data_IF_039519530438
#
_entry.id   IF_039519530438
#
_cell.length_a   1.000
_cell.length_b   1.000
_cell.length_c   1.000
_cell.angle_alpha   90.00
_cell.angle_beta   90.00
_cell.angle_gamma   90.00
#
_symmetry.space_group_name_H-M   'P 1'
#
loop_
_entity.id
_entity.type
_entity.pdbx_description
1 polymer ?
#
# COMPACT_ATOMS: atom_id res chain seq x y z
N UNK A 1 -0.63 5.68 4.01
CA UNK A 1 -2.09 5.00 4.85
C UNK A 1 -1.73 4.46 6.18
N UNK A 2 -0.65 3.80 6.45
CA UNK A 2 -0.22 3.06 7.48
C UNK A 2 -0.24 4.29 8.59
N UNK A 3 0.53 5.35 8.42
CA UNK A 3 0.39 6.35 9.64
C UNK A 3 -0.93 7.16 10.28
N UNK A 4 -1.58 7.08 9.08
CA UNK A 4 -3.32 7.39 9.92
C UNK A 4 -4.30 6.56 10.21
N UNK A 5 -3.66 5.24 9.59
CA UNK A 5 -4.07 3.88 10.95
C UNK A 5 -3.70 3.96 12.24
N UNK A 6 -2.44 4.39 12.19
CA UNK A 6 -1.97 3.59 13.92
C UNK A 6 -1.93 5.56 14.90
N UNK A 7 -2.69 6.14 13.93
CA UNK A 7 -3.01 7.60 15.26
C UNK A 7 -4.28 6.81 15.56
N UNK A 8 -5.27 5.65 15.25
CA UNK A 8 -6.46 5.46 15.86
C UNK A 8 -6.26 4.75 17.26
N UNK A 9 -6.59 5.05 18.14
CA UNK A 9 -6.41 4.43 19.57
C UNK A 9 -7.56 3.96 19.65
N UNK A 10 -8.14 2.48 20.70
CA UNK A 10 -9.01 1.63 21.22
C UNK A 10 -8.81 2.21 22.54
N UNK A 11 -9.72 2.97 23.05
CA UNK A 11 -9.94 3.33 24.55
C UNK A 11 -10.37 1.68 25.32
N UNK A 12 -9.61 1.31 26.04
CA UNK A 12 -10.52 0.12 26.96
C UNK A 12 -10.54 0.62 28.48
N UNK A 13 -11.94 1.00 28.70
CA UNK A 13 -12.56 1.30 29.99
C UNK A 13 -12.58 -0.17 31.21
N UNK A 14 -12.33 0.54 32.21
CA UNK A 14 -11.69 -0.61 33.37
C UNK A 14 -13.58 -0.56 34.44
N UNK A 15 -13.66 -1.38 34.74
CA UNK A 15 -14.60 -1.27 35.84
C UNK A 15 -14.23 -0.67 37.44
N UNK A 16 -15.06 0.19 38.00
CA UNK A 16 -14.06 0.61 39.45
C UNK A 16 -13.18 -0.02 40.13
N UNK A 17 -14.02 -1.26 40.06
CA UNK A 17 -13.92 -2.54 40.90
C UNK A 17 -12.40 -3.48 40.61
N UNK A 18 -11.90 -3.09 39.34
CA UNK A 18 -10.63 -3.93 38.74
C UNK A 18 -9.22 -3.72 39.68
N UNK A 19 -9.00 -4.67 39.94
CA UNK A 19 -7.36 -5.22 40.93
C UNK A 19 -6.56 -4.74 39.85
N UNK A 20 -5.20 -3.43 40.36
CA UNK A 20 -4.22 -3.20 40.23
C UNK A 20 -3.93 -4.48 39.67
N UNK A 21 -3.48 -5.28 39.74
CA UNK A 21 -2.82 -6.61 39.13
C UNK A 21 -3.49 -7.05 37.96
N UNK A 22 -4.96 -6.82 38.17
CA UNK A 22 -5.37 -7.49 36.52
C UNK A 22 -5.15 -6.40 35.95
N UNK A 23 -5.27 -4.90 35.74
CA UNK A 23 -5.07 -4.25 34.94
C UNK A 23 -3.55 -3.65 34.37
N UNK A 24 -2.55 -4.13 35.44
CA UNK A 24 -1.47 -4.57 34.97
C UNK A 24 -0.66 -5.90 34.11
N UNK A 25 -1.71 -6.69 34.51
CA UNK A 25 -1.82 -7.62 33.50
C UNK A 25 -2.31 -7.63 32.52
N UNK A 26 -3.23 -6.84 31.85
CA UNK A 26 -3.83 -6.47 30.81
C UNK A 26 -3.20 -5.59 30.24
N UNK A 27 -2.60 -4.52 30.46
CA UNK A 27 -1.60 -3.46 29.87
C UNK A 27 -0.50 -4.25 29.41
N UNK A 28 0.39 -5.13 30.17
CA UNK A 28 1.50 -6.34 29.75
C UNK A 28 1.02 -7.37 28.55
N UNK A 29 -0.18 -7.94 28.93
CA UNK A 29 -0.90 -8.21 27.79
C UNK A 29 -1.06 -8.15 26.49
N UNK A 30 -1.82 -6.45 26.22
CA UNK A 30 -1.81 -5.73 25.05
C UNK A 30 -0.61 -5.34 24.54
N UNK A 31 0.49 -4.59 25.40
CA UNK A 31 1.96 -4.28 25.18
C UNK A 31 2.13 -5.53 24.28
N UNK A 32 2.42 -7.05 24.66
CA UNK A 32 2.85 -8.00 24.24
C UNK A 32 1.60 -8.57 23.12
N UNK A 33 0.80 -7.89 22.51
CA UNK A 33 -0.21 -8.06 21.56
C UNK A 33 0.80 -8.03 20.13
N UNK A 34 0.49 -8.94 19.14
CA UNK A 34 1.14 -8.41 17.78
C UNK A 34 0.20 -7.31 17.12
N UNK A 35 -1.12 -6.64 17.48
CA UNK A 35 -1.56 -5.85 17.09
C UNK A 35 -1.80 -4.57 17.65
N UNK A 36 -0.69 -4.28 18.51
CA UNK A 36 -0.46 -3.37 19.35
C UNK A 36 0.74 -2.63 19.21
N UNK A 37 0.96 -1.70 18.74
CA UNK A 37 2.12 -0.92 18.48
C UNK A 37 2.39 0.32 20.18
N UNK A 38 1.10 0.14 20.82
CA UNK A 38 1.13 1.18 22.39
C UNK A 38 0.24 0.84 22.63
N UNK A 39 0.27 0.18 24.42
CA UNK A 39 -0.40 0.20 25.47
C UNK A 39 -0.24 1.71 26.56
N UNK A 40 -1.39 2.19 26.74
CA UNK A 40 -0.70 3.41 27.87
C UNK A 40 -2.08 3.17 28.83
N UNK A 41 -1.91 2.97 29.97
CA UNK A 41 -2.52 3.16 30.87
C UNK A 41 -3.10 4.88 31.32
N UNK A 42 -4.02 5.13 31.47
CA UNK A 42 -4.70 6.29 31.67
C UNK A 42 -5.88 6.32 32.96
N UNK A 43 -5.32 7.17 34.26
CA UNK A 43 -6.16 6.84 34.92
C UNK A 43 -7.36 7.87 35.40
N UNK A 44 -8.45 7.34 36.15
CA UNK A 44 -9.33 8.76 35.60
C UNK A 44 -9.08 9.97 36.44
N UNK A 45 -7.88 10.06 37.15
CA UNK A 45 -7.17 11.66 37.46
C UNK A 45 -7.24 11.85 35.93
N UNK A 46 -5.73 11.52 35.71
CA UNK A 46 -5.25 12.20 34.79
C UNK A 46 -5.61 12.14 32.93
N UNK A 47 -7.20 11.11 32.66
CA UNK A 47 -7.99 11.71 31.69
C UNK A 47 -9.10 12.57 32.10
N UNK A 48 -9.02 13.24 33.43
CA UNK A 48 -9.88 14.01 33.84
C UNK A 48 -8.92 15.42 34.14
N UNK A 49 -7.71 15.54 34.23
CA UNK A 49 -6.73 16.25 33.47
C UNK A 49 -6.86 16.98 32.46
N UNK A 50 -6.47 15.71 31.82
CA UNK A 50 -6.39 16.29 30.14
C UNK A 50 -7.66 16.68 29.25
N UNK A 51 -8.91 16.04 29.90
CA UNK A 51 -9.89 16.42 29.32
C UNK A 51 -10.67 17.69 30.03
N UNK A 52 -10.41 18.15 31.05
CA UNK A 52 -10.20 19.39 31.39
C UNK A 52 -9.79 20.64 30.90
N UNK A 53 -8.39 20.34 29.95
CA UNK A 53 -7.26 21.40 29.49
C UNK A 53 -7.75 21.41 28.30
N UNK A 54 -8.52 19.99 27.39
CA UNK A 54 -9.22 20.17 26.20
C UNK A 54 -10.24 21.29 26.03
N UNK A 55 -10.86 21.23 26.78
CA UNK A 55 -12.60 21.98 27.41
C UNK A 55 -12.10 23.56 27.53
N UNK A 56 -10.97 23.83 28.40
CA UNK A 56 -10.60 24.90 28.75
C UNK A 56 -11.27 24.99 30.21
N UNK A 57 -12.17 24.14 30.84
CA UNK A 57 -13.12 24.41 32.03
C UNK A 57 -12.78 22.98 32.89
N UNK A 58 -12.71 23.06 34.05
CA UNK A 58 -13.01 22.09 35.14
C UNK A 58 -14.23 21.68 35.25
N UNK A 59 -14.55 20.70 35.05
CA UNK A 59 -15.59 20.05 34.76
C UNK A 59 -15.91 18.90 36.03
N UNK A 60 -15.06 19.20 37.12
CA UNK A 60 -15.15 18.12 38.33
C UNK A 60 -15.91 19.35 39.23
N UNK A 61 -15.47 20.21 39.04
CA UNK A 61 -16.31 21.64 39.66
C UNK A 61 -17.77 21.78 39.47
N UNK A 62 -17.97 21.91 38.22
CA UNK A 62 -19.53 21.90 37.93
C UNK A 62 -20.12 20.62 38.22
N UNK A 63 -19.84 19.20 38.33
CA UNK A 63 -20.06 18.17 38.64
C UNK A 63 -20.06 17.33 39.83
N UNK A 64 -19.29 17.88 40.48
CA UNK A 64 -18.80 17.62 41.98
C UNK A 64 -18.44 16.20 41.97
N UNK A 65 -17.95 15.43 41.24
CA UNK A 65 -17.61 14.33 41.01
C UNK A 65 -17.08 14.57 39.67
N UNK A 66 -15.80 13.09 39.52
CA UNK A 66 -15.33 12.90 38.56
C UNK A 66 -15.88 11.68 37.85
N UNK A 67 -16.76 11.86 36.71
CA UNK A 67 -17.42 10.47 36.01
C UNK A 67 -16.26 9.63 34.94
N UNK A 68 -15.00 10.09 34.91
CA UNK A 68 -14.49 9.36 33.54
C UNK A 68 -13.86 8.00 34.55
N UNK A 69 -13.41 7.20 33.68
CA UNK A 69 -13.14 5.82 34.08
C UNK A 69 -11.45 5.69 33.84
N UNK A 70 -11.00 4.40 34.77
CA UNK A 70 -9.77 4.24 34.34
C UNK A 70 -9.52 3.41 32.97
N UNK A 71 -8.71 3.90 32.11
CA UNK A 71 -8.52 3.10 30.88
C UNK A 71 -7.23 3.04 30.15
N UNK A 72 -7.33 1.72 29.39
CA UNK A 72 -5.63 1.73 28.36
C UNK A 72 -6.22 1.75 27.00
N UNK A 73 -5.18 2.92 26.79
CA UNK A 73 -5.57 3.39 25.48
C UNK A 73 -4.73 2.81 24.63
N UNK A 74 -4.87 2.24 23.62
CA UNK A 74 -4.08 1.05 22.77
C UNK A 74 -4.39 1.61 21.28
N UNK A 75 -2.59 1.70 21.28
CA UNK A 75 -2.29 2.51 19.57
C UNK A 75 -2.61 1.36 18.99
N UNK A 76 -2.82 0.93 17.63
CA UNK A 76 -3.47 -0.30 16.58
C UNK A 76 -1.75 -0.26 16.09
N UNK A 77 -1.45 -1.38 15.46
CA UNK A 77 -0.08 -1.32 14.07
C UNK A 77 -1.39 -1.37 13.15
N UNK A 78 -1.02 -0.49 12.13
CA UNK A 78 -1.67 -0.32 10.75
C UNK A 78 -2.19 -1.75 9.96
N UNK A 79 -1.19 -2.90 9.99
CA UNK A 79 -2.04 -4.24 9.18
C UNK A 79 -3.30 -4.28 10.11
N UNK A 80 -3.45 -4.22 10.95
CA UNK A 80 -5.00 -4.55 11.96
C UNK A 80 -5.68 -3.81 11.96
N UNK A 81 -5.52 -2.37 11.19
CA UNK A 81 -6.92 -1.38 11.12
C UNK A 81 -7.42 -1.54 10.37
N UNK A 82 -8.72 -2.40 10.17
CA UNK A 82 -9.72 -2.59 9.57
C UNK A 82 -10.95 -2.98 10.36
N UNK A 83 -11.75 -2.99 9.56
CA UNK A 83 -13.25 -2.49 10.73
C UNK A 83 -13.57 -4.39 11.17
N UNK A 84 -13.14 -5.42 10.41
CA UNK A 84 -13.22 -6.33 10.90
C UNK A 84 -12.20 -7.03 12.04
N UNK A 85 -10.93 -6.74 11.87
CA UNK A 85 -9.93 -6.95 12.91
C UNK A 85 -10.19 -6.50 14.14
N UNK A 86 -10.78 -4.94 14.39
CA UNK A 86 -10.71 -4.42 15.15
C UNK A 86 -11.90 -4.47 15.91
N UNK A 87 -13.03 -5.14 15.17
CA UNK A 87 -14.14 -5.57 15.97
C UNK A 87 -13.85 -6.96 16.60
N UNK A 88 -12.94 -8.05 16.19
CA UNK A 88 -12.70 -8.76 16.94
C UNK A 88 -11.68 -8.80 18.33
N UNK A 89 -10.81 -7.95 17.76
CA UNK A 89 -10.07 -7.50 18.98
C UNK A 89 -10.51 -6.90 20.49
N UNK A 90 -11.75 -5.91 19.96
CA UNK A 90 -12.17 -5.39 20.82
C UNK A 90 -13.45 -6.37 21.51
N UNK A 91 -14.06 -7.36 20.92
CA UNK A 91 -14.65 -8.29 21.24
C UNK A 91 -14.17 -9.27 22.50
N UNK A 92 -13.27 -9.67 22.00
CA UNK A 92 -11.83 -10.54 22.92
C UNK A 92 -11.59 -9.88 23.98
N UNK A 93 -11.39 -8.69 23.68
CA UNK A 93 -10.90 -7.35 25.23
C UNK A 93 -11.83 -6.89 25.79
N UNK A 94 -13.08 -6.98 25.46
CA UNK A 94 -14.64 -7.27 26.02
C UNK A 94 -15.17 -8.46 26.90
N UNK A 95 -14.47 -9.30 26.13
CA UNK A 95 -14.67 -10.93 27.35
C UNK A 95 -14.31 -10.71 28.50
N UNK A 96 -13.19 -10.00 28.82
CA UNK A 96 -12.39 -10.16 30.34
C UNK A 96 -13.55 -9.20 31.46
N UNK A 97 -13.49 -9.81 32.09
CA UNK A 97 -14.86 -9.79 33.45
C UNK A 97 -14.24 -8.45 34.02
N UNK A 98 -13.39 -7.91 34.21
CA UNK A 98 -13.04 -6.79 34.41
C UNK A 98 -13.01 -5.42 33.79
N UNK A 99 -12.86 -5.69 32.11
CA UNK A 99 -13.32 -4.80 31.54
C UNK A 99 -14.75 -4.33 31.24
N UNK A 100 -15.07 -2.69 31.36
CA UNK A 100 -16.16 -2.46 31.13
C UNK A 100 -16.94 -2.30 29.96
N UNK A 101 -16.28 -1.30 29.45
CA UNK A 101 -16.41 -1.13 27.72
C UNK A 101 -15.12 -1.28 27.03
N UNK A 102 -14.85 -1.53 25.59
CA UNK A 102 -14.14 -0.99 24.48
C UNK A 102 -14.81 0.11 23.54
N UNK A 103 -14.22 1.10 23.61
CA UNK A 103 -14.83 2.15 22.44
C UNK A 103 -13.95 2.65 21.76
N UNK A 104 -14.02 3.02 20.44
CA UNK A 104 -12.92 3.11 19.22
C UNK A 104 -13.98 3.80 18.20
N UNK A 105 -13.71 4.99 17.40
CA UNK A 105 -14.36 5.53 16.42
C UNK A 105 -14.62 4.54 15.06
N UNK A 106 -15.62 3.78 15.65
CA UNK A 106 -16.23 2.56 14.25
C UNK A 106 -16.58 3.73 12.87
N UNK A 107 -17.14 4.33 12.78
CA UNK A 107 -17.80 5.23 11.67
C UNK A 107 -16.46 6.27 11.38
N UNK A 108 -15.26 6.49 11.40
CA UNK A 108 -13.81 7.14 11.53
C UNK A 108 -13.24 5.65 10.85
N UNK A 109 -12.73 4.69 11.07
CA UNK A 109 -11.86 3.02 10.66
C UNK A 109 -13.27 3.19 9.60
N UNK A 110 -14.14 2.89 9.56
CA UNK A 110 -14.90 1.96 8.31
C UNK A 110 -14.76 3.50 7.22
N UNK A 111 -15.01 4.67 7.44
CA UNK A 111 -14.74 5.50 6.56
C UNK A 111 -13.15 5.59 6.07
N UNK A 112 -11.91 5.65 6.59
CA UNK A 112 -10.57 5.37 6.09
C UNK A 112 -10.36 3.96 5.80
N UNK A 113 -11.06 3.17 6.35
CA UNK A 113 -10.37 1.89 5.60
C UNK A 113 -11.42 1.82 3.80
N UNK A 114 -12.89 2.25 3.83
CA UNK A 114 -13.26 2.10 2.86
C UNK A 114 -12.79 3.42 1.68
N UNK A 115 -12.21 4.54 2.09
CA UNK A 115 -11.47 5.70 1.21
C UNK A 115 -10.36 4.87 0.77
N UNK A 116 -9.36 4.36 1.15
CA UNK A 116 -8.69 3.50 1.12
C UNK A 116 -8.67 2.36 0.39
N UNK A 117 -9.23 1.77 0.32
CA UNK A 117 -9.97 0.32 -0.25
C UNK A 117 -10.51 1.01 -1.80
N UNK A 118 -11.39 1.86 -1.70
CA UNK A 118 -12.00 2.85 -3.38
C UNK A 118 -11.00 3.56 -4.04
N UNK A 119 -9.79 4.42 -3.49
CA UNK A 119 -9.01 5.06 -3.77
C UNK A 119 -7.69 3.77 -4.30
N UNK A 120 -7.39 2.73 -3.83
CA UNK A 120 -6.40 1.93 -4.58
C UNK A 120 -7.25 1.01 -5.21
N UNK A 121 -8.39 0.89 -5.38
CA UNK A 121 -8.98 0.39 -6.36
C UNK A 121 -9.02 0.64 -7.73
N UNK A 122 -9.12 2.41 -8.25
CA UNK A 122 -8.94 2.95 -8.95
C UNK A 122 -8.06 3.96 -9.28
N UNK A 123 -6.75 3.72 -8.57
CA UNK A 123 -5.18 3.54 -9.26
C UNK A 123 -5.07 2.35 -9.83
N UNK A 124 -5.59 0.97 -9.19
CA UNK A 124 -5.80 -0.04 -9.32
C UNK A 124 -6.19 -0.44 -11.87
N UNK A 125 -7.26 0.13 -11.72
CA UNK A 125 -7.49 0.18 -12.90
C UNK A 125 -6.95 1.40 -13.81
N UNK A 126 -6.94 2.18 -13.42
CA UNK A 126 -5.77 3.64 -13.94
C UNK A 126 -4.66 2.92 -14.32
N UNK A 127 -3.89 2.23 -13.57
CA UNK A 127 -2.31 1.74 -13.70
C UNK A 127 -2.79 0.23 -15.05
N UNK A 128 -3.92 -0.50 -15.30
CA UNK A 128 -4.11 -1.67 -15.67
C UNK A 128 -4.67 -0.78 -17.57
N UNK A 129 -5.37 0.05 -17.49
CA UNK A 129 -5.56 1.23 -18.48
C UNK A 129 -4.01 1.67 -18.84
N UNK A 130 -3.53 2.36 -18.37
CA UNK A 130 -2.30 2.73 -19.02
C UNK A 130 -1.15 1.54 -19.46
N UNK A 131 -1.23 0.29 -18.79
CA UNK A 131 -0.52 -1.00 -18.87
C UNK A 131 -1.25 -1.06 -20.13
N UNK A 132 -2.25 -1.16 -20.92
CA UNK A 132 -2.99 -1.85 -22.29
C UNK A 132 -2.35 -0.75 -22.95
N UNK A 133 -2.20 0.71 -22.80
CA UNK A 133 -1.88 1.84 -23.45
C UNK A 133 -0.65 1.26 -24.19
N UNK A 134 0.26 0.88 -23.27
CA UNK A 134 1.61 0.59 -23.22
C UNK A 134 2.03 -0.48 -24.34
N UNK A 135 1.31 -1.30 -23.83
CA UNK A 135 1.29 -2.56 -24.89
C UNK A 135 1.07 -2.07 -26.28
N UNK A 136 -0.36 -1.28 -26.86
CA UNK A 136 -0.75 -0.87 -27.79
C UNK A 136 0.32 0.44 -28.54
N UNK A 137 0.86 0.82 -27.98
CA UNK A 137 2.59 1.32 -28.20
C UNK A 137 3.36 0.94 -28.61
N UNK A 138 3.72 -0.38 -27.72
CA UNK A 138 4.57 -1.33 -28.19
C UNK A 138 4.52 -1.98 -29.39
N UNK A 139 3.11 -2.63 -29.67
CA UNK A 139 2.85 -3.02 -30.51
C UNK A 139 2.63 -2.47 -32.11
N UNK A 140 1.98 -1.10 -31.70
CA UNK A 140 2.23 -0.11 -33.36
C UNK A 140 3.53 0.16 -33.73
N UNK A 141 4.56 0.38 -32.57
CA UNK A 141 5.97 0.49 -32.73
C UNK A 141 6.86 -0.91 -33.38
N UNK A 142 6.30 -1.85 -33.05
CA UNK A 142 7.27 -3.27 -33.79
C UNK A 142 6.66 -3.25 -35.06
N UNK A 143 5.39 -2.90 -35.18
CA UNK A 143 4.92 -3.73 -36.77
C UNK A 143 5.18 -2.81 -37.59
N UNK A 144 5.62 -0.80 -36.98
CA UNK A 144 6.50 -0.33 -37.63
C UNK A 144 7.92 -0.42 -38.42
N UNK A 145 8.42 -1.01 -36.98
CA UNK A 145 9.78 -1.45 -37.15
C UNK A 145 9.85 -2.85 -38.33
N UNK A 146 9.42 -3.60 -37.90
CA UNK A 146 9.03 -5.32 -38.90
C UNK A 146 8.68 -4.44 -40.42
N UNK A 147 7.95 -3.47 -40.62
CA UNK A 147 7.73 -3.03 -41.98
C UNK A 147 8.50 -2.42 -42.86
N UNK A 148 9.82 -1.36 -41.65
CA UNK A 148 10.98 -1.04 -42.23
C UNK A 148 11.60 -1.87 -42.78
N UNK A 149 11.76 -3.08 -42.30
CA UNK A 149 13.10 -4.42 -42.22
C UNK A 149 12.08 -5.33 -43.49
N UNK A 150 11.16 -5.31 -43.77
CA UNK A 150 10.66 -5.76 -44.76
C UNK A 150 11.24 -7.10 -45.49
N UNK A 151 12.49 -6.03 -46.43
CA UNK A 151 12.96 -6.72 -47.55
C UNK A 151 13.98 -7.76 -46.66
N UNK A 152 14.45 -7.48 -45.61
CA UNK A 152 16.02 -7.90 -44.97
C UNK A 152 15.42 -9.29 -44.14
N UNK A 153 14.02 -9.76 -43.83
CA UNK A 153 12.93 -10.31 -43.30
C UNK A 153 13.00 -10.89 -44.45
N UNK A 154 12.43 -10.67 -45.49
CA UNK A 154 12.20 -11.67 -46.24
C UNK A 154 13.42 -12.61 -46.74
N UNK A 155 14.60 -11.76 -47.19
CA UNK A 155 16.25 -12.48 -47.55
C UNK A 155 16.70 -13.52 -46.48
N UNK A 156 16.35 -13.22 -44.95
CA UNK A 156 16.17 -13.62 -43.90
C UNK A 156 15.53 -14.91 -44.06
N UNK A 157 14.53 -15.22 -44.18
CA UNK A 157 13.58 -16.03 -44.45
C UNK A 157 13.50 -17.08 -45.79
N UNK A 158 14.39 -16.69 -46.79
CA UNK A 158 14.74 -17.65 -48.39
C UNK A 158 15.91 -18.29 -47.71
N UNK A 159 16.70 -17.82 -46.87
CA UNK A 159 17.95 -18.26 -46.33
C UNK A 159 17.85 -19.64 -45.34
N UNK A 160 16.63 -19.78 -45.02
CA UNK A 160 16.03 -20.47 -43.65
C UNK A 160 16.21 -19.98 -42.37
N UNK A 161 16.27 -18.40 -42.11
CA UNK A 161 16.50 -18.27 -40.92
C UNK A 161 15.20 -18.80 -39.79
N UNK A 162 15.63 -18.93 -39.23
CA UNK A 162 14.03 -19.53 -38.02
C UNK A 162 13.73 -18.36 -37.36
N UNK A 163 12.34 -18.17 -37.02
CA UNK A 163 11.39 -17.37 -36.53
C UNK A 163 12.10 -16.59 -35.41
N UNK A 164 12.75 -17.80 -34.28
CA UNK A 164 13.38 -17.10 -33.64
C UNK A 164 15.00 -16.20 -33.56
N UNK A 165 15.68 -16.51 -34.62
CA UNK A 165 16.70 -15.87 -35.00
C UNK A 165 16.36 -14.37 -35.45
N UNK A 166 15.12 -13.80 -36.06
CA UNK A 166 14.71 -12.73 -37.00
C UNK A 166 13.87 -11.54 -35.31
N UNK A 167 13.24 -12.51 -34.80
CA UNK A 167 13.20 -12.01 -33.90
C UNK A 167 13.81 -11.02 -32.68
N UNK A 168 15.09 -11.87 -32.19
CA UNK A 168 15.81 -11.83 -30.85
C UNK A 168 16.51 -10.06 -31.03
N UNK A 169 16.83 -9.44 -31.90
CA UNK A 169 17.30 -8.34 -32.31
C UNK A 169 16.11 -7.10 -31.71
N UNK A 170 14.76 -7.52 -32.18
CA UNK A 170 13.51 -6.72 -31.56
C UNK A 170 13.52 -6.90 -30.20
N UNK A 171 13.46 -7.91 -29.76
CA UNK A 171 13.40 -8.06 -28.42
C UNK A 171 14.43 -7.46 -27.47
N UNK A 172 15.54 -7.97 -27.93
CA UNK A 172 17.11 -7.04 -27.41
C UNK A 172 16.97 -5.43 -27.34
N UNK A 173 16.32 -4.63 -28.19
CA UNK A 173 16.63 -3.46 -28.37
C UNK A 173 15.34 -2.99 -27.50
N UNK A 174 14.06 -3.49 -27.47
CA UNK A 174 13.16 -3.18 -26.81
C UNK A 174 13.08 -3.17 -25.32
N UNK A 175 13.84 -4.67 -25.03
CA UNK A 175 14.55 -5.12 -23.13
C UNK A 175 15.10 -3.51 -22.86
N UNK A 176 16.19 -3.35 -23.82
CA UNK A 176 17.30 -2.13 -23.31
C UNK A 176 16.78 -0.86 -23.28
N UNK A 177 15.35 -0.74 -24.11
CA UNK A 177 14.46 0.56 -23.79
C UNK A 177 13.77 0.56 -22.40
N UNK A 178 13.59 -0.80 -22.61
CA UNK A 178 12.48 -1.08 -21.23
C UNK A 178 13.21 -0.83 -19.78
N UNK A 179 14.68 -0.95 -19.76
CA UNK A 179 15.59 -1.20 -18.94
C UNK A 179 15.49 0.55 -18.68
N UNK A 180 15.76 1.21 -19.20
CA UNK A 180 16.07 2.39 -19.50
C UNK A 180 15.12 3.54 -19.01
N UNK A 181 13.78 2.85 -19.02
CA UNK A 181 12.72 3.56 -19.02
C UNK A 181 11.68 2.95 -17.54
N UNK A 182 12.32 2.28 -17.35
CA UNK A 182 12.19 1.76 -15.95
C UNK A 182 13.24 2.81 -14.75
N UNK A 183 14.37 2.68 -15.28
CA UNK A 183 15.61 3.27 -14.74
C UNK A 183 14.72 5.07 -14.48
N UNK A 184 14.72 5.22 -15.55
CA UNK A 184 14.18 7.07 -15.68
C UNK A 184 12.75 7.19 -14.56
N UNK A 185 11.73 6.15 -14.83
CA UNK A 185 10.75 5.97 -13.63
C UNK A 185 11.10 5.94 -12.47
N UNK A 186 12.43 4.50 -11.93
CA UNK A 186 13.02 5.19 -10.40
C UNK A 186 13.59 6.41 -9.84
N UNK A 187 13.86 7.04 -11.07
CA UNK A 187 14.57 8.50 -10.68
C UNK A 187 13.29 9.33 -10.39
N UNK A 188 12.58 9.03 -10.93
CA UNK A 188 11.26 10.06 -10.71
C UNK A 188 10.33 9.63 -9.53
N UNK A 189 10.04 8.58 -9.08
CA UNK A 189 9.89 7.85 -8.33
C UNK A 189 10.86 8.40 -6.67
N UNK A 190 11.57 8.07 -6.89
CA UNK A 190 12.71 8.64 -6.07
C UNK A 190 12.38 9.94 -5.99
N UNK A 191 12.71 11.00 -6.58
CA UNK A 191 12.60 12.09 -6.58
C UNK A 191 11.22 12.68 -5.87
N UNK A 192 9.98 11.98 -6.22
CA UNK A 192 8.88 12.35 -5.33
C UNK A 192 9.11 11.59 -4.40
N UNK A 193 9.43 10.93 -3.29
CA UNK A 193 9.32 10.60 -2.66
C UNK A 193 9.84 11.51 -1.37
N UNK A 194 11.37 11.79 -2.34
CA UNK A 194 12.26 12.48 -1.35
C UNK A 194 11.15 13.73 -1.11
N UNK A 195 11.04 14.25 -2.48
CA UNK A 195 9.62 15.46 -2.27
C UNK A 195 8.49 15.30 -1.08
N UNK A 196 8.51 14.47 -1.29
CA UNK A 196 7.29 13.85 -0.29
C UNK A 196 7.26 14.21 1.29
N UNK A 197 8.51 13.49 1.17
CA UNK A 197 9.55 13.21 2.77
C UNK A 197 10.05 15.16 3.55
N UNK A 198 10.46 15.53 2.33
CA UNK A 198 10.30 16.83 2.83
C UNK A 198 9.25 17.70 3.44
N UNK A 199 8.17 17.67 2.36
CA UNK A 199 6.64 18.49 2.87
C UNK A 199 5.48 17.75 4.46
N UNK A 200 6.07 16.36 4.21
CA UNK A 200 5.10 15.83 4.83
C UNK A 200 5.73 14.49 5.70
N UNK A 201 6.90 15.52 6.54
CA UNK A 201 7.63 14.42 7.31
C UNK A 201 7.43 13.37 8.33
N UNK A 202 5.81 13.88 8.68
CA UNK A 202 4.61 12.72 9.46
C UNK A 202 4.51 11.28 8.62
N UNK A 203 4.67 11.66 7.28
CA UNK A 203 4.12 10.58 6.67
C UNK A 203 5.41 9.24 6.75
N UNK A 204 6.89 9.72 7.33
CA UNK A 204 7.68 8.79 7.40
C UNK A 204 8.04 7.82 5.86
N UNK A 205 7.86 8.31 4.63
CA UNK A 205 7.79 7.23 3.69
C UNK A 205 9.25 6.76 3.46
N UNK A 206 10.21 6.90 4.19
CA UNK A 206 11.66 6.87 3.52
C UNK A 206 11.93 6.01 5.07
N UNK A 207 11.10 5.42 6.03
CA UNK A 207 11.91 4.85 7.05
C UNK A 207 12.02 3.42 7.44
N UNK A 208 11.18 2.82 6.16
CA UNK A 208 11.31 1.49 5.83
C UNK A 208 12.26 1.48 4.60
N UNK A 209 13.68 0.62 4.53
CA UNK A 209 14.44 0.85 3.20
C UNK A 209 14.14 -0.17 2.85
N UNK A 210 13.33 -1.48 3.01
CA UNK A 210 13.55 -2.90 2.78
C UNK A 210 11.89 -3.15 2.17
N UNK A 211 11.34 -2.18 2.22
CA UNK A 211 10.26 -2.35 1.84
C UNK A 211 10.32 -1.08 0.39
N UNK A 212 10.67 -0.37 0.33
CA UNK A 212 11.13 0.79 -0.59
C UNK A 212 12.18 -0.07 -1.15
N UNK A 213 13.20 -0.84 -0.88
CA UNK A 213 13.79 -1.66 -1.81
C UNK A 213 13.43 -2.70 -2.55
N UNK A 214 11.97 -3.62 -1.86
CA UNK A 214 11.26 -3.88 -2.94
C UNK A 214 10.20 -3.28 -3.57
N UNK A 215 9.85 -2.52 -3.64
CA UNK A 215 8.93 -1.78 -4.06
C UNK A 215 9.84 -0.99 -5.36
N UNK A 216 10.96 -0.63 -5.56
CA UNK A 216 12.01 -0.03 -6.26
C UNK A 216 12.36 -1.28 -7.59
N UNK A 217 12.77 -2.42 -6.77
CA UNK A 217 12.72 -3.78 -7.35
C UNK A 217 11.84 -4.10 -8.18
N UNK A 218 10.80 -3.99 -7.43
CA UNK A 218 9.17 -4.26 -8.45
C UNK A 218 9.10 -3.67 -9.64
N UNK A 219 9.32 -2.42 -9.45
CA UNK A 219 9.15 -1.83 -10.52
C UNK A 219 10.25 -1.81 -11.45
N UNK A 220 10.93 -1.86 -11.07
CA UNK A 220 11.75 -2.38 -12.23
C UNK A 220 11.93 -3.72 -13.10
N UNK A 221 11.09 -4.59 -11.98
CA UNK A 221 11.21 -5.90 -12.62
C UNK A 221 9.91 -5.89 -13.60
N UNK A 222 8.73 -5.47 -13.19
CA UNK A 222 7.16 -4.87 -14.05
C UNK A 222 7.82 -4.19 -15.20
N UNK A 223 8.48 -3.37 -15.36
CA UNK A 223 8.77 -2.71 -16.30
C UNK A 223 9.23 -3.20 -17.75
N UNK A 224 10.29 -4.24 -16.89
CA UNK A 224 11.25 -5.20 -17.52
C UNK A 224 10.41 -6.15 -18.32
N UNK A 225 9.45 -7.04 -17.72
CA UNK A 225 8.22 -7.55 -18.01
C UNK A 225 7.41 -7.68 -19.33
N UNK A 226 7.14 -6.10 -18.35
CA UNK A 226 5.83 -5.81 -19.70
C UNK A 226 6.40 -5.41 -21.10
N UNK A 227 7.97 -5.00 -20.74
CA UNK A 227 8.77 -4.68 -22.50
C UNK A 227 8.77 -6.03 -23.00
N UNK A 228 9.24 -6.92 -22.38
CA UNK A 228 9.55 -8.52 -22.82
C UNK A 228 8.58 -9.01 -23.43
N UNK A 229 7.39 -8.78 -22.44
CA UNK A 229 5.96 -10.07 -23.13
C UNK A 229 5.39 -8.87 -23.98
N UNK A 230 5.33 -7.83 -24.42
CA UNK A 230 4.51 -7.00 -24.95
C UNK A 230 5.35 -7.26 -26.38
N UNK A 231 6.93 -7.29 -26.09
CA UNK A 231 7.76 -7.32 -27.74
C UNK A 231 7.45 -8.93 -27.82
N UNK A 232 7.52 -9.91 -27.00
CA UNK A 232 7.39 -11.11 -27.77
C UNK A 232 5.98 -11.39 -28.10
N UNK A 233 5.24 -11.13 -27.89
CA UNK A 233 4.06 -11.23 -28.49
C UNK A 233 3.68 -10.60 -29.84
N UNK A 234 3.95 -9.64 -29.90
CA UNK A 234 4.17 -8.79 -30.94
C UNK A 234 4.81 -8.96 -32.25
N UNK A 235 6.16 -9.67 -31.97
CA UNK A 235 6.90 -9.75 -32.67
C UNK A 235 6.38 -11.21 -33.47
N UNK A 236 6.00 -12.56 -32.87
CA UNK A 236 5.31 -13.55 -32.99
C UNK A 236 4.07 -13.24 -33.44
N UNK A 237 2.95 -12.84 -33.52
CA UNK A 237 1.85 -11.95 -34.16
C UNK A 237 2.42 -12.14 -35.66
N UNK A 238 3.46 -11.19 -35.69
CA UNK A 238 3.53 -10.20 -36.77
C UNK A 238 4.74 -11.10 -37.93
N UNK A 239 5.34 -12.33 -37.17
CA UNK A 239 6.41 -13.38 -38.14
C UNK A 239 5.50 -14.09 -38.79
N UNK A 240 4.33 -14.77 -37.71
CA UNK A 240 3.43 -15.61 -38.61
C UNK A 240 2.29 -15.22 -39.34
N UNK A 241 2.35 -14.12 -39.59
CA UNK A 241 1.31 -13.67 -40.43
C UNK A 241 2.32 -14.16 -41.98
N UNK A 242 1.70 -14.81 -42.89
CA UNK A 242 2.61 -15.57 -44.17
C UNK A 242 2.91 -14.06 -44.98
N UNK A 243 3.77 -14.01 -45.53
CA UNK A 243 4.91 -13.27 -46.06
C UNK A 243 4.29 -12.80 -47.36
N UNK A 244 2.89 -12.80 -48.05
CA UNK A 244 2.72 -12.44 -48.86
C UNK A 244 1.26 -11.82 -48.25
N UNK A 245 1.09 -11.31 -47.53
CA UNK A 245 0.17 -10.26 -46.42
C UNK A 245 0.90 -9.18 -46.21
N UNK A 246 2.07 -8.90 -46.31
CA UNK A 246 2.76 -7.83 -45.78
C UNK A 246 3.17 -6.99 -47.27
N UNK A 247 2.23 -6.94 -47.79
CA UNK A 247 2.11 -6.23 -49.27
C UNK A 247 0.97 -5.93 -49.63
N UNK A 248 -0.10 -5.98 -48.39
CA UNK A 248 -1.46 -5.29 -48.61
C UNK A 248 -1.45 -4.38 -47.25
#
# INVERSE_FOLDING_TARGET
ADHFKEQITLSVFLKDNAKQVEIDQLQKSLALAPYTKKATYVSKEEAAEQHSEEIGENFIDFLGYNPLKNSIDVQLNAEFVTTEQIAQIAEEISGKGYVEEVNYDKPLIALLTDNVKKISFWILIVSGVFTFIAVLLINSSIRLSIYSKRFIIKTMQMVGATKTFIRKPFIWTNVKLGMLGSLLALLFLGGLLYYMNLNFPELELLSDIWFLGGLFLGVFVLGLLISLLSTFFATQRFLNLRTDDLYY
#
